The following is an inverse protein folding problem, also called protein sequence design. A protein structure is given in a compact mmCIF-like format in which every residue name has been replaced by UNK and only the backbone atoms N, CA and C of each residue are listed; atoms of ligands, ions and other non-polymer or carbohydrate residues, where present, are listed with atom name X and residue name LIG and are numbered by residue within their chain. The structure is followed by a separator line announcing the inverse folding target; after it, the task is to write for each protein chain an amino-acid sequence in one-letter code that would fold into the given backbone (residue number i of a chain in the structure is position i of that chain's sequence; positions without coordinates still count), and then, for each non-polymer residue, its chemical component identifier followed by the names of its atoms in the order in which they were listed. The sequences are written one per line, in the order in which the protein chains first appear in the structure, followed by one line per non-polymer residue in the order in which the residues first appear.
data_IF_494053385178
#
_entry.id   IF_494053385178
#
_cell.length_a   1.000
_cell.length_b   1.000
_cell.length_c   1.000
_cell.angle_alpha   90.00
_cell.angle_beta   90.00
_cell.angle_gamma   90.00
#
_symmetry.space_group_name_H-M   'P 1'
#
loop_
_entity.id
_entity.type
_entity.pdbx_description
1 polymer ?
#
# COMPACT_ATOMS: atom_id res chain seq x y z
N UNK A 1 -1.45 40.72 32.13
CA UNK A 1 -1.47 39.96 30.63
C UNK A 1 -0.48 39.40 30.33
N UNK A 2 -0.41 38.27 30.34
CA UNK A 2 0.89 37.23 29.95
C UNK A 2 0.77 37.01 28.46
N UNK A 3 1.49 37.70 27.99
CA UNK A 3 1.65 37.06 26.36
C UNK A 3 2.42 35.96 26.47
N UNK A 4 1.64 34.80 25.96
CA UNK A 4 2.09 33.87 25.29
C UNK A 4 3.03 33.76 23.92
N UNK A 5 3.98 33.70 24.20
CA UNK A 5 5.20 34.08 22.82
C UNK A 5 5.27 32.95 22.26
N UNK A 6 4.02 32.59 21.07
CA UNK A 6 4.14 31.38 20.42
C UNK A 6 5.17 31.94 19.17
N UNK A 7 5.87 31.73 18.98
CA UNK A 7 6.68 32.36 17.64
C UNK A 7 6.88 31.26 16.74
N UNK A 8 6.12 31.88 15.43
CA UNK A 8 6.00 30.91 14.47
C UNK A 8 7.78 30.88 13.72
N UNK A 9 8.60 30.28 13.48
CA UNK A 9 9.43 29.55 12.69
C UNK A 9 9.17 28.80 11.55
N UNK A 10 9.80 29.25 10.02
CA UNK A 10 9.48 28.82 8.90
C UNK A 10 11.11 28.55 8.43
N UNK A 11 11.40 27.25 8.43
CA UNK A 11 12.57 26.80 8.13
C UNK A 11 14.11 27.87 8.89
N UNK A 12 14.82 28.84 8.68
CA UNK A 12 15.66 29.58 9.87
C UNK A 12 15.11 30.68 9.83
N UNK A 13 13.67 30.83 9.67
CA UNK A 13 13.54 32.64 9.50
C UNK A 13 12.00 32.39 10.81
N UNK A 14 11.99 33.21 11.61
CA UNK A 14 10.91 33.76 12.22
C UNK A 14 10.66 34.79 12.14
N UNK A 15 9.01 34.26 11.99
CA UNK A 15 7.99 35.14 11.52
C UNK A 15 7.54 35.81 12.15
N UNK A 16 7.50 37.14 12.26
CA UNK A 16 6.93 38.20 13.36
C UNK A 16 5.37 37.87 13.63
N UNK A 17 4.82 38.43 14.58
CA UNK A 17 2.94 38.38 14.75
C UNK A 17 2.76 39.45 15.17
N UNK A 18 1.84 40.54 14.95
CA UNK A 18 1.42 41.53 15.48
C UNK A 18 0.41 41.13 16.89
N UNK A 19 0.24 41.86 17.49
CA UNK A 19 -0.84 42.25 18.70
C UNK A 19 -2.32 41.58 18.10
N UNK A 20 -2.90 41.56 17.34
CA UNK A 20 -3.91 41.28 16.55
C UNK A 20 -4.06 39.54 15.73
N UNK A 21 -2.53 39.33 16.23
CA UNK A 21 -2.42 37.94 15.85
C UNK A 21 -2.53 37.80 14.21
N UNK A 22 -1.47 38.23 13.32
CA UNK A 22 -1.59 38.32 11.69
C UNK A 22 0.16 38.32 12.24
N UNK A 23 0.47 37.45 10.83
CA UNK A 23 1.64 37.28 10.49
C UNK A 23 2.74 37.66 9.44
N UNK A 24 3.65 38.26 9.89
CA UNK A 24 4.22 39.26 8.61
C UNK A 24 4.76 38.10 6.72
N UNK A 25 4.24 39.26 6.06
CA UNK A 25 4.36 38.44 5.04
C UNK A 25 6.06 38.54 4.39
N UNK A 26 6.26 39.78 5.00
CA UNK A 26 8.50 40.27 4.50
C UNK A 26 9.04 39.00 4.99
N UNK A 27 8.50 38.46 6.01
CA UNK A 27 9.43 37.18 6.74
C UNK A 27 9.21 36.20 5.97
N UNK A 28 8.07 35.29 5.55
CA UNK A 28 7.60 34.70 4.77
C UNK A 28 8.30 34.29 3.43
N UNK A 29 8.66 36.44 2.75
CA UNK A 29 8.85 35.71 1.67
C UNK A 29 10.81 35.86 1.74
N UNK A 30 11.27 36.15 3.11
CA UNK A 30 12.65 35.84 3.11
C UNK A 30 12.67 34.63 3.48
N UNK A 31 11.76 34.18 4.45
CA UNK A 31 11.86 32.51 4.06
C UNK A 31 11.88 31.26 2.82
N UNK A 32 11.43 32.44 1.79
CA UNK A 32 11.10 31.72 0.73
C UNK A 32 11.76 31.75 -0.25
N UNK A 33 13.19 32.25 -0.16
CA UNK A 33 14.04 33.00 -0.56
C UNK A 33 14.02 34.13 -1.80
N UNK A 34 13.00 34.89 -1.43
CA UNK A 34 13.24 36.25 -1.60
C UNK A 34 12.85 36.51 -3.30
N UNK A 35 12.49 35.49 -3.86
CA UNK A 35 12.64 35.45 -5.23
C UNK A 35 11.59 37.06 -6.02
N UNK A 36 12.15 37.96 -6.60
CA UNK A 36 10.73 39.07 -7.29
C UNK A 36 10.01 38.76 -7.27
N UNK A 37 9.50 37.53 -8.24
CA UNK A 37 7.98 37.41 -8.88
C UNK A 37 7.27 36.93 -7.10
N UNK A 38 7.30 36.71 -6.08
CA UNK A 38 6.75 36.37 -5.23
C UNK A 38 6.33 37.65 -4.11
N UNK A 39 6.63 38.59 -4.42
CA UNK A 39 7.00 39.52 -3.70
C UNK A 39 5.29 39.74 -2.68
N UNK A 40 5.16 40.34 -1.59
CA UNK A 40 3.75 40.63 -0.94
C UNK A 40 3.25 41.69 -1.36
N UNK A 41 3.26 42.64 -2.42
CA UNK A 41 2.54 43.38 -3.29
C UNK A 41 2.23 42.55 -4.07
N UNK A 42 2.92 42.27 -4.82
CA UNK A 42 2.03 41.17 -6.50
C UNK A 42 1.49 40.51 -6.12
N UNK A 43 1.28 39.75 -4.76
CA UNK A 43 0.23 38.75 -4.30
C UNK A 43 -1.32 39.39 -3.88
N UNK A 44 -1.00 40.49 -3.47
CA UNK A 44 -2.48 41.42 -2.97
C UNK A 44 -2.75 41.94 -3.85
N UNK A 45 -2.27 42.15 -5.02
CA UNK A 45 -2.48 42.87 -6.35
C UNK A 45 -3.80 41.39 -7.26
N UNK A 46 -3.22 40.24 -6.92
CA UNK A 46 -4.00 39.37 -7.65
C UNK A 46 -5.43 38.67 -6.85
N UNK A 47 -6.28 38.94 -8.04
CA UNK A 47 -7.71 38.84 -8.04
C UNK A 47 -8.26 37.70 -6.91
N UNK A 48 -7.73 36.51 -6.91
CA UNK A 48 -8.21 35.12 -5.95
C UNK A 48 -7.92 35.60 -4.57
N UNK A 49 -6.66 36.24 -4.51
CA UNK A 49 -6.52 37.14 -2.69
C UNK A 49 -7.18 38.10 -2.47
N UNK A 50 -7.68 38.65 -3.17
CA UNK A 50 -8.78 39.98 -2.73
C UNK A 50 -9.76 39.37 -2.90
N UNK A 51 -10.08 38.08 -3.56
CA UNK A 51 -11.87 37.22 -3.33
C UNK A 51 -11.67 36.66 -2.03
N UNK A 52 -10.70 36.42 -1.71
CA UNK A 52 -10.66 35.42 -0.15
C UNK A 52 -10.49 36.60 1.11
N UNK A 53 -9.94 38.06 0.86
CA UNK A 53 -9.95 38.74 1.62
C UNK A 53 -11.18 39.06 1.55
N UNK A 54 -11.98 39.46 0.33
CA UNK A 54 -13.69 39.90 0.73
C UNK A 54 -14.03 38.85 1.63
N UNK A 55 -14.35 37.51 1.23
CA UNK A 55 -15.06 36.54 1.93
C UNK A 55 -14.54 36.22 3.55
N UNK A 56 -13.11 36.62 3.92
CA UNK A 56 -13.08 36.83 5.23
C UNK A 56 -13.15 38.00 6.05
N UNK A 57 -13.81 39.34 5.09
CA UNK A 57 -14.55 40.38 5.60
C UNK A 57 -15.82 39.66 5.69
N UNK A 58 -16.56 39.34 5.01
CA UNK A 58 -18.02 38.77 5.08
C UNK A 58 -18.33 37.72 6.38
N UNK A 59 -17.55 37.02 6.76
CA UNK A 59 -17.65 36.34 7.18
C UNK A 59 -17.03 36.39 9.10
N UNK A 60 -16.45 37.69 9.15
CA UNK A 60 -16.11 38.40 10.29
C UNK A 60 -15.64 40.01 10.45
N UNK A 61 -16.96 40.69 10.25
CA UNK A 61 -16.50 42.22 9.57
C UNK A 61 -16.02 42.88 10.44
N UNK A 62 -15.46 42.41 11.44
CA UNK A 62 -14.35 42.99 12.05
C UNK A 62 -12.55 42.64 12.43
N UNK A 63 -13.13 41.82 11.28
CA UNK A 63 -11.74 40.91 11.03
C UNK A 63 -10.64 42.06 10.39
N UNK A 64 -9.49 42.59 10.63
CA UNK A 64 -8.75 43.39 10.21
C UNK A 64 -7.30 42.32 8.80
N UNK A 65 -8.26 41.48 7.90
CA UNK A 65 -7.34 40.20 7.42
C UNK A 65 -5.96 40.51 6.81
N UNK A 66 -5.62 41.73 6.26
CA UNK A 66 -4.36 42.92 6.43
C UNK A 66 -4.27 43.77 6.83
N UNK A 67 -3.09 44.17 7.26
CA UNK A 67 -2.55 45.54 7.36
C UNK A 67 -0.69 45.99 7.27
N UNK A 68 -0.69 46.54 6.21
CA UNK A 68 0.51 47.19 5.91
C UNK A 68 0.94 48.30 7.18
N UNK A 69 2.20 48.15 8.20
CA UNK A 69 2.98 49.27 9.06
C UNK A 69 4.05 49.22 8.33
N UNK A 70 4.11 50.93 8.20
CA UNK A 70 5.79 52.27 7.54
C UNK A 70 5.88 51.60 9.26
N UNK A 71 7.76 51.59 8.53
CA UNK A 71 8.92 52.18 9.66
C UNK A 71 9.89 51.11 9.99
N UNK A 72 10.28 50.81 11.01
CA UNK A 72 11.55 49.69 11.35
C UNK A 72 11.18 48.55 11.35
N UNK A 73 9.78 48.26 12.05
CA UNK A 73 9.36 46.77 11.72
C UNK A 73 8.38 46.95 10.78
N UNK A 74 8.31 47.68 9.83
CA UNK A 74 7.41 47.50 8.68
C UNK A 74 7.43 46.44 7.53
N UNK A 75 6.08 46.21 7.61
CA UNK A 75 5.76 45.23 6.27
C UNK A 75 4.21 44.69 6.69
N UNK A 76 4.03 44.07 5.33
CA UNK A 76 2.57 43.38 5.26
C UNK A 76 2.28 42.58 6.16
N UNK A 77 1.22 42.48 7.03
CA UNK A 77 0.71 41.40 8.13
C UNK A 77 -0.94 40.76 7.68
N UNK A 78 -0.61 39.55 7.36
CA UNK A 78 -1.83 38.97 7.25
C UNK A 78 -2.11 37.85 7.96
N UNK A 79 -3.68 37.80 7.77
CA UNK A 79 -4.20 36.46 9.10
C UNK A 79 -3.69 34.95 8.24
N UNK A 80 -4.08 34.00 9.07
CA UNK A 80 -3.77 32.58 9.21
C UNK A 80 -3.88 31.87 7.59
N UNK A 81 -5.48 32.35 7.37
CA UNK A 81 -5.61 31.86 5.85
C UNK A 81 -4.82 32.61 4.98
N UNK A 82 -4.71 33.79 5.07
CA UNK A 82 -3.37 34.20 3.57
C UNK A 82 -2.09 33.74 3.69
N UNK A 83 -1.53 33.22 5.02
CA UNK A 83 -0.36 33.09 4.95
C UNK A 83 -0.66 31.25 4.09
N UNK A 84 -1.90 30.78 4.45
CA UNK A 84 -1.25 29.44 3.41
C UNK A 84 -2.24 29.66 1.94
N UNK A 85 -2.39 30.50 1.75
CA UNK A 85 -2.72 30.81 0.34
C UNK A 85 -1.42 31.58 0.10
N UNK A 86 -0.56 32.70 0.72
CA UNK A 86 0.70 33.26 -0.21
C UNK A 86 1.60 31.77 -0.44
N UNK A 87 1.60 30.49 0.70
CA UNK A 87 2.39 30.00 0.64
C UNK A 87 2.30 29.15 -0.55
N UNK A 88 0.69 28.86 -0.56
CA UNK A 88 -0.01 27.53 -1.71
C UNK A 88 0.61 28.59 -3.07
N UNK A 89 0.45 30.09 -3.28
CA UNK A 89 1.06 30.60 -4.45
C UNK A 89 2.76 30.62 -4.40
N UNK A 90 3.24 30.18 -3.60
CA UNK A 90 4.92 30.32 -3.99
C UNK A 90 5.25 28.97 -4.63
N UNK A 91 5.03 28.32 -3.68
CA UNK A 91 5.24 26.19 -4.36
C UNK A 91 5.20 25.46 -3.13
N UNK A 92 4.33 24.19 -3.81
CA UNK A 92 4.26 22.95 -2.81
C UNK A 92 5.03 22.63 -1.87
N UNK A 93 6.33 23.03 -1.95
CA UNK A 93 7.05 22.56 -1.01
C UNK A 93 7.29 23.16 0.31
N UNK A 94 7.32 25.18 -0.27
CA UNK A 94 6.84 26.08 1.08
C UNK A 94 6.20 25.77 1.92
N UNK A 95 4.70 25.01 0.60
CA UNK A 95 3.54 25.42 1.33
C UNK A 95 3.66 23.93 2.64
N UNK A 96 4.47 22.70 2.31
CA UNK A 96 4.37 22.13 3.24
C UNK A 96 4.91 22.23 4.18
N UNK A 97 6.50 23.26 4.44
CA UNK A 97 7.03 23.76 5.46
C UNK A 97 6.27 24.86 6.34
N UNK A 98 5.52 25.42 5.64
CA UNK A 98 3.92 26.68 6.61
C UNK A 98 3.09 25.56 7.15
N UNK A 99 3.01 24.78 6.53
CA UNK A 99 1.78 23.69 7.20
C UNK A 99 2.59 23.38 8.99
N UNK A 100 3.96 22.56 8.69
CA UNK A 100 4.69 21.74 9.52
C UNK A 100 5.15 22.45 10.56
N UNK A 101 5.28 23.97 10.15
CA UNK A 101 5.38 25.32 11.56
C UNK A 101 4.41 25.34 12.22
N UNK A 102 3.64 25.65 11.39
CA UNK A 102 2.35 25.97 12.22
C UNK A 102 1.50 24.78 13.25
N UNK A 103 1.67 23.24 12.41
CA UNK A 103 1.64 22.17 13.54
C UNK A 103 2.22 22.13 14.56
N UNK A 104 3.82 22.31 13.93
CA UNK A 104 4.64 22.76 15.45
C UNK A 104 4.07 23.75 16.58
N UNK A 105 4.12 24.27 16.18
CA UNK A 105 3.30 25.67 16.85
C UNK A 105 2.57 25.55 17.49
N UNK A 106 1.27 24.83 17.43
CA UNK A 106 0.03 24.31 17.78
C UNK A 106 0.59 22.89 18.60
N UNK A 107 0.75 22.06 18.52
CA UNK A 107 1.51 20.92 19.29
C UNK A 107 2.46 21.82 20.45
N UNK A 108 2.57 22.85 20.31
CA UNK A 108 4.16 23.43 21.52
C UNK A 108 5.11 22.64 21.17
N UNK A 109 5.92 23.35 20.13
CA UNK A 109 7.44 22.38 20.40
C UNK A 109 7.98 22.27 21.48
N UNK A 110 8.25 21.14 21.37
CA UNK A 110 9.60 21.16 22.29
C UNK A 110 10.38 20.48 21.40
N UNK A 111 11.37 21.16 21.01
CA UNK A 111 12.46 21.38 20.36
C UNK A 111 13.44 21.10 21.38
N UNK A 112 13.40 20.53 22.16
CA UNK A 112 14.37 19.46 23.59
C UNK A 112 13.79 18.06 23.36
N UNK A 113 14.65 17.43 23.41
CA UNK A 113 14.13 16.26 24.22
C UNK A 113 13.51 16.48 25.27
N UNK A 114 12.47 16.19 25.37
CA UNK A 114 11.87 16.60 27.00
C UNK A 114 12.48 16.38 27.81
N UNK A 115 13.01 17.15 28.98
CA UNK A 115 13.47 17.25 29.72
C UNK A 115 12.35 17.00 30.62
N UNK A 116 12.19 15.52 31.64
CA UNK A 116 11.33 15.72 32.21
C UNK A 116 11.01 16.58 33.35
N UNK A 117 9.73 17.56 33.40
CA UNK A 117 9.34 18.45 34.08
C UNK A 117 9.51 17.35 35.17
N UNK A 118 10.26 17.48 36.65
CA UNK A 118 9.52 16.42 37.60
C UNK A 118 8.55 17.57 37.92
N UNK A 119 7.56 16.12 38.37
CA UNK A 119 5.99 16.26 38.68
C UNK A 119 6.32 16.66 40.20
N UNK A 120 5.91 17.79 40.66
CA UNK A 120 5.86 18.12 42.21
C UNK A 120 6.34 17.26 43.33
N UNK A 121 5.59 15.83 42.98
CA UNK A 121 6.20 14.70 44.03
C UNK A 121 7.29 13.92 43.16
N UNK A 122 8.12 13.96 43.60
CA UNK A 122 9.65 12.60 42.91
C UNK A 122 8.98 11.31 43.12
N UNK A 123 8.05 10.84 44.05
CA UNK A 123 7.66 9.09 43.83
C UNK A 123 7.18 8.70 42.71
N UNK A 124 5.71 10.06 42.36
CA UNK A 124 4.93 9.45 41.33
C UNK A 124 5.69 9.30 39.94
N UNK A 125 6.74 10.53 39.99
CA UNK A 125 7.55 10.00 39.15
C UNK A 125 8.01 9.37 38.91
N UNK A 126 8.84 8.80 39.52
CA UNK A 126 9.40 7.52 39.97
C UNK A 126 8.70 5.67 39.31
N UNK A 127 7.83 6.22 39.90
CA UNK A 127 6.55 4.93 39.50
C UNK A 127 5.78 5.06 37.79
N UNK A 128 5.98 6.20 37.94
CA UNK A 128 5.32 6.13 35.96
C UNK A 128 7.15 5.89 35.45
N UNK A 129 8.26 6.31 35.57
CA UNK A 129 8.83 5.89 35.15
C UNK A 129 9.39 4.29 35.39
N UNK A 130 9.14 3.70 36.45
CA UNK A 130 9.08 2.04 36.23
C UNK A 130 8.05 1.18 35.55
N UNK A 131 6.96 2.39 35.23
CA UNK A 131 5.72 1.61 34.75
C UNK A 131 6.32 1.69 32.99
N UNK A 132 6.52 2.94 32.59
CA UNK A 132 7.43 2.95 31.14
C UNK A 132 8.17 2.05 30.84
N UNK A 133 9.24 1.69 31.60
CA UNK A 133 10.23 0.41 31.25
C UNK A 133 9.54 -0.26 31.25
N UNK A 134 8.81 -1.31 31.93
CA UNK A 134 8.31 -2.30 32.54
C UNK A 134 7.52 -2.71 31.23
N UNK A 135 6.58 -0.95 30.05
CA UNK A 135 5.75 -1.63 29.40
C UNK A 135 6.78 -2.00 28.26
N UNK A 136 7.50 -0.86 28.05
CA UNK A 136 8.44 -0.82 27.10
C UNK A 136 9.32 -2.28 26.66
N UNK A 137 9.64 -2.92 27.80
CA UNK A 137 10.46 -4.18 27.74
C UNK A 137 9.03 -5.71 27.67
N UNK A 138 7.94 -5.26 27.79
CA UNK A 138 6.93 -5.86 27.28
C UNK A 138 7.10 -6.10 25.88
N UNK A 139 6.57 -4.57 25.80
CA UNK A 139 6.26 -4.65 23.49
C UNK A 139 7.78 -4.72 23.29
N UNK A 140 9.02 -4.77 23.64
CA UNK A 140 10.18 -5.35 22.99
C UNK A 140 10.28 -6.82 23.32
N UNK A 141 9.41 -7.45 23.89
CA UNK A 141 9.97 -9.29 24.23
C UNK A 141 8.28 -9.84 23.62
N UNK A 142 7.40 -9.22 22.73
CA UNK A 142 6.19 -9.52 22.39
C UNK A 142 6.99 -9.29 20.84
N UNK A 143 7.56 -8.13 20.31
CA UNK A 143 7.84 -7.75 18.84
C UNK A 143 8.88 -9.01 18.53
N UNK A 144 9.87 -9.56 19.18
CA UNK A 144 11.15 -10.38 19.89
C UNK A 144 9.80 -11.81 19.09
N UNK A 145 9.07 -11.99 19.37
CA UNK A 145 8.17 -13.13 19.98
C UNK A 145 7.39 -13.14 18.28
N UNK A 146 7.27 -12.06 17.91
CA UNK A 146 6.34 -11.76 16.48
C UNK A 146 7.55 -11.72 15.45
N UNK A 147 8.56 -11.48 15.78
CA UNK A 147 9.71 -11.60 14.80
C UNK A 147 10.30 -13.15 14.65
N UNK A 148 10.17 -14.14 15.71
CA UNK A 148 10.52 -15.53 15.55
C UNK A 148 9.21 -16.01 14.64
N UNK A 149 8.47 -15.99 15.34
CA UNK A 149 7.45 -16.43 14.24
C UNK A 149 6.89 -16.36 12.85
N UNK A 150 7.70 -15.27 12.51
CA UNK A 150 7.73 -14.47 11.21
C UNK A 150 8.36 -15.37 10.11
N UNK A 151 10.10 -15.72 11.20
CA UNK A 151 11.38 -16.96 10.68
C UNK A 151 10.80 -17.64 10.69
N UNK A 152 10.23 -18.66 11.46
CA UNK A 152 9.87 -19.82 11.46
C UNK A 152 8.41 -20.35 10.31
N UNK A 153 8.07 -19.34 9.96
CA UNK A 153 7.02 -18.97 8.89
C UNK A 153 8.07 -18.87 7.45
N UNK A 154 8.69 -18.26 7.58
CA UNK A 154 10.18 -17.88 6.09
C UNK A 154 10.06 -19.11 5.53
N UNK A 155 10.32 -20.28 5.86
CA UNK A 155 10.52 -21.72 4.34
C UNK A 155 9.61 -22.12 4.18
N UNK A 156 8.09 -21.96 4.37
CA UNK A 156 6.67 -22.16 4.05
C UNK A 156 6.64 -21.28 3.13
N UNK A 157 6.63 -20.21 3.33
CA UNK A 157 6.46 -18.69 2.00
C UNK A 157 7.41 -18.03 0.98
N UNK A 158 7.99 -19.12 1.41
CA UNK A 158 9.20 -19.09 0.48
C UNK A 158 9.51 -19.89 -0.63
N UNK A 159 9.27 -21.14 -0.01
CA UNK A 159 9.07 -22.47 -0.76
C UNK A 159 7.56 -22.09 -2.01
N UNK A 160 6.67 -21.76 -1.65
CA UNK A 160 5.74 -21.12 -1.70
C UNK A 160 6.01 -20.23 -2.63
N UNK A 161 6.44 -18.88 -2.49
CA UNK A 161 6.92 -17.49 -3.48
C UNK A 161 8.02 -18.80 -4.77
N UNK A 162 8.96 -19.39 -3.98
CA UNK A 162 9.75 -20.13 -4.87
C UNK A 162 8.90 -20.74 -6.24
N UNK A 163 8.25 -21.72 -5.94
CA UNK A 163 7.41 -22.39 -6.51
C UNK A 163 6.29 -21.72 -7.31
N UNK A 164 5.74 -20.96 -7.15
CA UNK A 164 5.21 -19.48 -7.86
C UNK A 164 5.45 -18.57 -8.44
N UNK A 165 7.04 -18.35 -8.40
CA UNK A 165 7.54 -17.47 -9.24
C UNK A 165 8.50 -18.06 -10.10
N UNK A 166 9.05 -19.33 -10.24
CA UNK A 166 9.50 -20.21 -11.17
C UNK A 166 9.22 -20.60 -12.17
N UNK A 167 8.31 -20.86 -12.06
CA UNK A 167 7.40 -21.05 -13.46
C UNK A 167 6.09 -20.52 -14.35
N UNK A 168 6.33 -20.39 -15.50
CA UNK A 168 5.48 -19.73 -15.97
C UNK A 168 4.01 -20.43 -16.26
N UNK A 169 3.52 -20.45 -16.95
CA UNK A 169 1.65 -20.75 -17.08
C UNK A 169 1.27 -22.08 -17.47
N UNK A 170 1.12 -22.90 -16.58
CA UNK A 170 1.12 -24.56 -16.10
C UNK A 170 -0.11 -24.66 -17.12
N UNK A 171 -0.06 -26.32 -17.54
CA UNK A 171 -1.56 -26.96 -17.88
C UNK A 171 -2.50 -27.23 -17.18
N UNK A 172 -3.41 -27.41 -16.74
CA UNK A 172 -4.54 -27.84 -15.90
C UNK A 172 -3.98 -29.03 -15.13
N UNK A 173 -3.68 -29.81 -16.00
CA UNK A 173 -2.94 -31.21 -15.37
C UNK A 173 -1.62 -31.02 -14.31
N UNK A 174 -0.30 -29.90 -14.85
CA UNK A 174 0.63 -29.88 -13.87
C UNK A 174 0.12 -28.76 -12.76
N UNK A 175 -0.75 -28.56 -13.03
CA UNK A 175 -1.51 -27.23 -12.16
C UNK A 175 -1.85 -28.12 -11.03
N UNK A 176 -2.27 -29.31 -10.73
CA UNK A 176 -3.01 -29.92 -9.99
C UNK A 176 -1.91 -30.89 -8.97
N UNK A 177 -0.94 -31.41 -10.14
CA UNK A 177 0.20 -32.42 -9.34
C UNK A 177 0.85 -31.22 -9.03
N UNK A 178 1.24 -29.74 -9.12
CA UNK A 178 1.55 -28.93 -8.29
C UNK A 178 0.80 -28.66 -6.65
N UNK A 179 -0.55 -28.68 -6.82
CA UNK A 179 -1.45 -28.63 -5.74
C UNK A 179 -1.29 -29.79 -5.24
N UNK A 180 -1.08 -31.09 -5.17
CA UNK A 180 -1.22 -32.18 -4.64
C UNK A 180 -2.67 -32.48 -4.87
N UNK A 181 -3.48 -32.11 -5.90
CA UNK A 181 -4.59 -32.82 -6.20
C UNK A 181 -4.88 -33.95 -7.32
N UNK A 182 -5.05 -35.01 -7.42
CA UNK A 182 -5.87 -35.65 -8.55
C UNK A 182 -6.06 -34.90 -9.82
N UNK A 183 -6.04 -34.91 -11.01
CA UNK A 183 -5.99 -34.15 -12.33
C UNK A 183 -7.56 -33.88 -12.52
N UNK A 184 -8.49 -35.43 -12.80
CA UNK A 184 -9.35 -35.44 -13.01
C UNK A 184 -10.73 -34.86 -11.92
N UNK A 185 -9.76 -34.75 -10.42
CA UNK A 185 -11.12 -34.33 -9.81
C UNK A 185 -10.55 -33.15 -9.93
N UNK A 186 -9.53 -32.06 -9.62
CA UNK A 186 -9.28 -31.05 -10.04
C UNK A 186 -10.21 -30.21 -11.48
N UNK A 187 -10.30 -31.22 -12.80
CA UNK A 187 -11.01 -30.33 -13.31
C UNK A 187 -12.27 -30.68 -13.61
N UNK A 188 -12.65 -31.73 -12.61
CA UNK A 188 -14.58 -31.57 -12.08
C UNK A 188 -14.65 -30.56 -11.14
N UNK A 189 -13.77 -30.51 -10.04
CA UNK A 189 -13.93 -29.03 -9.42
C UNK A 189 -13.95 -27.85 -10.13
N UNK A 190 -13.33 -27.06 -11.07
CA UNK A 190 -13.02 -26.52 -12.31
C UNK A 190 -14.79 -26.27 -12.46
N UNK A 191 -15.22 -27.27 -13.09
CA UNK A 191 -16.77 -27.34 -13.62
C UNK A 191 -17.98 -27.40 -12.18
N UNK A 192 -17.58 -27.83 -11.50
CA UNK A 192 -18.76 -27.72 -10.64
C UNK A 192 -19.00 -26.11 -9.57
N UNK A 193 -17.19 -25.67 -9.82
CA UNK A 193 -17.21 -24.27 -9.24
C UNK A 193 -17.44 -23.30 -9.78
N UNK A 194 -17.88 -23.39 -11.10
CA UNK A 194 -18.34 -22.65 -12.43
C UNK A 194 -17.29 -21.90 -13.06
N UNK A 195 -15.95 -22.21 -12.27
CA UNK A 195 -14.66 -21.29 -12.25
C UNK A 195 -14.12 -21.88 -14.35
N UNK A 196 -14.54 -22.95 -15.11
CA UNK A 196 -14.29 -23.38 -16.20
C UNK A 196 -15.66 -23.80 -16.90
N UNK A 197 -16.00 -23.82 -17.89
CA UNK A 197 -17.23 -24.62 -18.82
C UNK A 197 -16.54 -25.54 -19.93
N UNK A 198 -17.30 -26.14 -20.47
CA UNK A 198 -17.15 -26.64 -22.00
C UNK A 198 -18.21 -25.88 -22.79
N UNK A 199 -18.03 -25.24 -23.91
CA UNK A 199 -18.65 -25.08 -25.26
C UNK A 199 -19.94 -25.92 -25.48
N UNK A 200 -21.21 -25.71 -25.94
CA UNK A 200 -21.94 -26.22 -26.36
C UNK A 200 -21.69 -26.72 -27.74
N UNK A 201 -22.56 -28.04 -28.57
CA UNK A 201 -21.97 -28.56 -29.47
C UNK A 201 -22.74 -27.14 -30.35
N UNK A 202 -22.11 -26.87 -31.36
CA UNK A 202 -22.86 -26.51 -32.65
C UNK A 202 -23.34 -27.33 -33.74
N UNK A 203 -24.30 -27.49 -34.18
CA UNK A 203 -24.55 -28.48 -35.28
C UNK A 203 -23.95 -28.26 -36.37
N UNK A 204 -22.99 -29.51 -36.72
CA UNK A 204 -22.29 -29.88 -37.81
C UNK A 204 -20.78 -29.86 -37.32
N UNK A 205 -20.28 -29.62 -36.01
CA UNK A 205 -18.87 -29.40 -35.55
C UNK A 205 -18.49 -30.65 -34.77
N UNK A 206 -17.82 -31.13 -34.72
CA UNK A 206 -17.06 -31.71 -33.82
C UNK A 206 -17.16 -31.66 -32.53
N UNK A 207 -17.42 -32.76 -31.78
CA UNK A 207 -17.63 -32.56 -30.02
C UNK A 207 -15.72 -31.95 -29.70
N UNK A 208 -15.77 -30.69 -29.58
CA UNK A 208 -14.66 -30.51 -28.52
C UNK A 208 -14.64 -30.44 -27.44
N UNK A 209 -14.34 -31.20 -26.58
CA UNK A 209 -14.56 -31.33 -25.07
C UNK A 209 -12.87 -30.26 -24.24
N UNK A 210 -12.91 -29.11 -25.07
CA UNK A 210 -12.06 -28.04 -24.15
C UNK A 210 -12.70 -27.51 -23.01
N UNK A 211 -11.97 -27.77 -22.42
CA UNK A 211 -12.31 -26.36 -20.80
C UNK A 211 -12.07 -24.87 -21.23
N UNK A 212 -12.59 -23.94 -21.11
CA UNK A 212 -12.36 -22.52 -20.95
C UNK A 212 -12.93 -21.78 -20.01
N UNK A 213 -11.91 -21.47 -19.48
CA UNK A 213 -12.25 -20.36 -18.05
C UNK A 213 -13.54 -19.28 -18.67
N UNK A 214 -14.13 -18.88 -17.61
CA UNK A 214 -14.97 -17.93 -17.16
C UNK A 214 -14.21 -16.43 -17.16
N UNK A 215 -15.01 -15.39 -17.95
CA UNK A 215 -14.20 -14.07 -18.41
C UNK A 215 -13.86 -13.17 -16.88
N UNK A 216 -14.52 -13.62 -15.92
CA UNK A 216 -14.02 -13.38 -14.72
C UNK A 216 -12.83 -13.97 -13.87
N UNK A 217 -12.31 -15.22 -14.04
CA UNK A 217 -11.29 -15.87 -14.15
C UNK A 217 -9.80 -15.59 -14.57
N UNK A 218 -10.33 -15.01 -15.95
CA UNK A 218 -9.56 -14.12 -17.14
C UNK A 218 -8.90 -12.98 -16.73
N UNK A 219 -10.13 -12.14 -16.28
CA UNK A 219 -9.99 -10.68 -16.24
C UNK A 219 -8.99 -10.95 -14.78
N UNK A 220 -9.37 -12.05 -13.77
CA UNK A 220 -8.60 -11.36 -12.62
C UNK A 220 -6.99 -11.98 -12.67
N UNK A 221 -6.83 -12.73 -13.92
CA UNK A 221 -5.61 -13.09 -14.00
C UNK A 221 -5.33 -14.59 -13.98
N UNK A 222 -6.25 -15.49 -13.41
CA UNK A 222 -5.69 -16.45 -12.66
C UNK A 222 -6.07 -17.81 -13.88
N UNK A 223 -6.62 -17.50 -14.73
CA UNK A 223 -6.41 -18.23 -16.05
C UNK A 223 -6.19 -17.98 -17.29
N UNK A 224 -5.69 -18.29 -18.10
CA UNK A 224 -5.16 -17.91 -19.57
C UNK A 224 -5.53 -19.22 -20.48
N UNK A 225 -6.10 -18.69 -21.36
CA UNK A 225 -6.33 -19.61 -22.78
C UNK A 225 -5.18 -19.37 -23.69
N UNK A 226 -4.36 -20.24 -23.81
CA UNK A 226 -3.04 -20.54 -24.65
C UNK A 226 -4.00 -20.87 -25.88
N UNK A 227 -3.78 -19.93 -27.46
CA UNK A 227 -4.04 -20.02 -28.42
C UNK A 227 -2.56 -21.46 -29.15
N UNK A 228 -2.93 -21.72 -29.96
CA UNK A 228 -1.77 -23.07 -30.53
C UNK A 228 -2.36 -23.11 -31.82
N UNK A 229 -2.33 -22.36 -32.88
CA UNK A 229 -2.19 -22.58 -34.32
C UNK A 229 -1.61 -23.79 -34.81
N UNK A 230 -1.53 -24.68 -35.30
CA UNK A 230 -1.39 -26.16 -36.02
C UNK A 230 -1.80 -26.21 -37.26
N UNK A 231 -0.76 -25.94 -38.72
CA UNK A 231 -1.06 -26.16 -39.64
C UNK A 231 -1.56 -27.88 -40.12
N UNK A 232 -2.18 -28.59 -40.89
CA UNK A 232 -2.67 -29.46 -41.31
C UNK A 232 -2.67 -29.54 -42.77
N UNK A 233 -1.94 -30.31 -43.49
CA UNK A 233 -2.24 -29.96 -44.70
C UNK A 233 -3.00 -31.11 -44.65
N UNK A 234 -4.35 -31.10 -45.92
CA UNK A 234 -5.14 -31.87 -46.22
C UNK A 234 -4.80 -31.82 -47.67
N UNK A 235 -6.02 -32.80 -48.32
CA UNK A 235 -6.32 -33.30 -49.78
C UNK A 235 -6.74 -31.73 -50.63
N UNK A 236 -7.18 -31.25 -49.98
CA UNK A 236 -7.96 -29.93 -50.44
C UNK A 236 -6.94 -28.69 -49.97
N UNK A 237 -6.20 -28.48 -49.18
CA UNK A 237 -4.88 -27.55 -48.98
C UNK A 237 -4.69 -27.51 -47.57
N UNK A 238 -4.49 -26.50 -47.07
CA UNK A 238 -3.75 -26.11 -45.51
C UNK A 238 -4.82 -25.94 -44.45
N UNK A 239 -5.25 -26.41 -43.74
CA UNK A 239 -6.18 -26.02 -42.82
C UNK A 239 -5.55 -25.66 -41.45
N UNK A 240 -5.66 -24.76 -40.58
CA UNK A 240 -5.34 -24.14 -39.42
C UNK A 240 -6.05 -24.98 -37.82
N UNK A 241 -5.72 -26.10 -37.81
CA UNK A 241 -6.09 -26.20 -36.27
C UNK A 241 -5.89 -25.59 -35.16
N UNK A 242 -7.18 -24.87 -34.04
CA UNK A 242 -6.51 -24.49 -33.10
C UNK A 242 -6.01 -26.05 -32.33
N UNK A 243 -5.33 -26.01 -31.49
CA UNK A 243 -4.90 -26.99 -30.11
C UNK A 243 -4.46 -25.89 -29.47
N UNK A 244 -4.98 -24.92 -29.04
CA UNK A 244 -4.92 -24.46 -27.48
C UNK A 244 -5.21 -24.83 -26.71
N UNK A 245 -5.22 -24.54 -25.22
CA UNK A 245 -5.48 -24.89 -23.98
C UNK A 245 -5.22 -23.97 -22.64
N UNK A 246 -6.53 -24.73 -22.02
CA UNK A 246 -6.80 -23.88 -20.66
C UNK A 246 -5.20 -23.92 -19.56
N UNK A 247 -4.81 -22.82 -19.59
CA UNK A 247 -3.43 -22.52 -18.31
C UNK A 247 -4.01 -22.03 -17.51
N UNK A 248 -2.96 -22.30 -15.90
CA UNK A 248 -3.13 -21.71 -14.65
C UNK A 248 -2.06 -20.51 -14.96
N UNK A 249 -2.25 -19.36 -13.93
CA UNK A 249 -0.91 -18.55 -13.85
C UNK A 249 -0.26 -18.85 -12.70
N UNK A 250 0.86 -18.21 -12.70
CA UNK A 250 1.32 -17.90 -11.00
C UNK A 250 0.26 -17.42 -10.17
N UNK A 251 -0.43 -16.53 -10.36
CA UNK A 251 -1.29 -15.93 -9.49
C UNK A 251 -2.74 -16.47 -9.12
N UNK A 252 -2.84 -17.00 -10.55
CA UNK A 252 -4.00 -18.37 -10.32
C UNK A 252 -3.64 -19.89 -9.16
N UNK A 253 -2.03 -20.12 -9.37
CA UNK A 253 -1.60 -20.88 -8.39
C UNK A 253 -1.80 -20.59 -6.73
N UNK A 254 -1.58 -19.56 -6.57
CA UNK A 254 -1.33 -19.23 -5.33
C UNK A 254 -3.03 -19.01 -4.56
N UNK A 255 -3.87 -18.32 -5.54
CA UNK A 255 -5.12 -18.24 -5.28
C UNK A 255 -5.81 -19.60 -5.20
N UNK A 256 -5.53 -20.49 -6.06
CA UNK A 256 -6.15 -21.66 -5.75
C UNK A 256 -5.57 -22.49 -4.66
N UNK A 257 -4.50 -22.57 -4.35
CA UNK A 257 -3.34 -23.01 -2.81
C UNK A 257 -4.41 -22.54 -1.91
N UNK A 258 -4.09 -20.74 -1.52
CA UNK A 258 -5.30 -20.61 -0.53
C UNK A 258 -6.50 -21.13 -0.27
N UNK A 259 -7.13 -21.51 -1.17
CA UNK A 259 -8.52 -22.06 -1.51
C UNK A 259 -8.58 -23.08 -1.00
N UNK A 260 -7.81 -23.75 -1.79
CA UNK A 260 -7.74 -25.82 -1.23
C UNK A 260 -7.64 -25.94 0.48
N UNK A 261 -6.38 -24.69 0.56
CA UNK A 261 -5.69 -24.88 2.27
C UNK A 261 -7.07 -24.72 2.93
N UNK A 262 -8.11 -23.74 2.64
CA UNK A 262 -8.82 -23.40 3.61
C UNK A 262 -9.59 -24.14 3.78
N UNK A 263 -10.35 -25.42 2.71
CA UNK A 263 -11.57 -25.94 2.64
C UNK A 263 -10.72 -27.23 3.72
N UNK A 264 -9.96 -27.46 3.55
CA UNK A 264 -9.15 -28.30 4.58
C UNK A 264 -9.46 -28.40 5.83
N UNK A 265 -9.39 -26.54 6.45
CA UNK A 265 -9.26 -26.65 8.13
C UNK A 265 -10.93 -26.93 8.28
N UNK A 266 -11.83 -26.74 7.51
CA UNK A 266 -13.00 -26.73 8.01
C UNK A 266 -13.55 -28.01 7.69
N UNK A 267 -13.88 -28.71 8.63
CA UNK A 267 -14.31 -30.12 9.26
C UNK A 267 -15.49 -31.17 8.24
N UNK A 268 -14.80 -30.87 6.90
CA UNK A 268 -16.02 -31.52 5.76
C UNK A 268 -14.93 -32.74 5.24
N UNK A 269 -14.21 -33.91 6.07
CA UNK A 269 -13.80 -34.75 5.75
C UNK A 269 -14.30 -35.79 4.28
N UNK A 270 -14.36 -35.03 3.45
CA UNK A 270 -14.87 -36.34 2.55
C UNK A 270 -15.10 -35.16 0.84
N UNK A 271 -13.84 -34.88 0.22
CA UNK A 271 -14.30 -34.36 -1.19
C UNK A 271 -13.15 -35.07 -2.31
N UNK A 272 -11.96 -35.32 -1.91
CA UNK A 272 -10.63 -36.09 -2.08
C UNK A 272 -10.70 -37.57 -1.68
N UNK A 273 -11.09 -38.54 -2.57
CA UNK A 273 -10.83 -39.48 -2.45
C UNK A 273 -9.55 -39.94 -1.58
N UNK A 274 -9.21 -40.57 -0.71
CA UNK A 274 -7.59 -40.46 -0.16
C UNK A 274 -7.00 -41.40 -1.31
N UNK A 275 -6.31 -41.18 -2.01
CA UNK A 275 -4.92 -41.34 -3.02
C UNK A 275 -4.36 -43.02 -2.35
N UNK A 276 -4.32 -43.76 -2.96
CA UNK A 276 -3.64 -45.30 -2.82
C UNK A 276 -2.26 -44.61 -2.82
N UNK A 277 -1.35 -44.72 -2.22
CA UNK A 277 0.15 -44.51 -2.26
C UNK A 277 0.68 -44.79 -3.37
N UNK A 278 1.37 -43.59 -3.98
CA UNK A 278 1.87 -44.21 -5.59
C UNK A 278 3.05 -44.73 -5.21
N UNK A 279 3.00 -46.02 -6.08
CA UNK A 279 4.30 -47.51 -5.78
C UNK A 279 5.69 -46.61 -6.71
N UNK A 280 5.81 -45.46 -7.45
CA UNK A 280 6.32 -44.73 -7.62
C UNK A 280 7.78 -44.16 -7.09
N UNK A 281 7.09 -43.26 -6.17
CA UNK A 281 7.61 -42.25 -5.32
C UNK A 281 8.34 -42.77 -4.25
N UNK A 282 8.28 -44.38 -3.48
CA UNK A 282 8.92 -45.33 -3.21
C UNK A 282 10.54 -45.38 -3.65
N UNK A 283 10.38 -45.84 -5.20
CA UNK A 283 11.39 -46.48 -5.71
C UNK A 283 12.45 -44.80 -6.17
N UNK A 284 12.00 -43.91 -5.96
CA UNK A 284 12.62 -42.64 -6.34
C UNK A 284 13.57 -42.64 -4.27
N UNK A 285 12.87 -42.56 -3.85
CA UNK A 285 13.49 -42.60 -2.39
C UNK A 285 14.60 -43.40 -2.35
N UNK A 286 14.15 -44.81 -2.64
CA UNK A 286 15.17 -46.11 -2.25
C UNK A 286 16.54 -46.31 -2.90
N UNK A 287 16.60 -45.44 -4.22
CA UNK A 287 17.83 -45.14 -4.92
C UNK A 287 18.44 -43.94 -4.31
N UNK A 288 18.04 -43.06 -3.55
CA UNK A 288 18.90 -42.25 -2.92
C UNK A 288 20.20 -42.58 -2.19
N UNK A 289 19.82 -43.63 -1.37
CA UNK A 289 20.66 -43.75 -0.36
C UNK A 289 21.76 -44.91 -0.65
N UNK A 290 22.13 -45.37 -1.92
CA UNK A 290 22.77 -46.58 -2.76
C UNK A 290 24.31 -45.54 -3.00
N UNK A 291 24.54 -45.41 -2.17
CA UNK A 291 26.03 -44.45 -2.27
C UNK A 291 27.14 -44.95 -1.31
N UNK A 292 28.27 -46.10 -1.82
CA UNK A 292 28.61 -47.42 -1.40
C UNK A 292 29.61 -46.78 -0.08
N UNK A 293 29.85 -48.05 0.56
CA UNK A 293 31.04 -47.91 2.09
C UNK A 293 32.64 -48.68 1.55
N UNK A 294 33.97 -48.10 1.07
CA UNK A 294 34.94 -48.26 1.06
C UNK A 294 35.44 -48.26 -0.48
#
# INVERSE_FOLDING_TARGET
MTCRSDSLVVGEVVVRRDAHGRYCLNDLHRAAGLEKRHQPNDFLRLTSTKEIIAAINSGEPRSLPVQTVEGRNGGTYVCKALVYDYAMWISATFRLKVIEAFDAMVRGVPDAPATPQLPGDYIEALEALVVAEKEKLRLSAVNAQQAQQLEAQKPDVDLARRYLGAIGNRCLTDAATALEVPPKWFVRYLLDSNICYRRPQQPGQKRRNRLLPHAEFVAKGYLVNKARLVERQTAEGIVQDDRGQTMVTPVGMAWFFARLKSTAGSGVANIAPALPANPKQESLLAKADGGEPG
#
